data_IF_969319003041
#
_entry.id   IF_969319003041
#
_cell.length_a   1.000
_cell.length_b   1.000
_cell.length_c   1.000
_cell.angle_alpha   90.00
_cell.angle_beta   90.00
_cell.angle_gamma   90.00
#
_symmetry.space_group_name_H-M   'P 1'
#
loop_
_entity.id
_entity.type
_entity.pdbx_description
1 polymer ?
#
# COMPACT_ATOMS: atom_id res chain seq x y z
N UNK A 1 -35.08 -26.39 49.37
CA UNK A 1 -33.66 -25.76 49.35
C UNK A 1 -32.57 -26.33 49.34
N UNK A 2 -32.84 -27.15 50.86
CA UNK A 2 -31.32 -28.18 51.22
C UNK A 2 -30.64 -28.92 50.07
N UNK A 3 -31.61 -29.62 49.11
CA UNK A 3 -30.96 -30.18 48.39
C UNK A 3 -29.97 -29.72 47.01
N UNK A 4 -30.37 -28.48 46.29
CA UNK A 4 -30.74 -27.91 45.71
C UNK A 4 -29.11 -27.30 45.92
N UNK A 5 -28.62 -26.27 47.14
CA UNK A 5 -27.91 -25.70 47.58
C UNK A 5 -26.48 -27.00 47.77
N UNK A 6 -26.84 -28.07 48.02
CA UNK A 6 -26.03 -29.12 48.48
C UNK A 6 -25.59 -29.29 47.09
N UNK A 7 -26.14 -29.92 45.55
CA UNK A 7 -25.81 -29.97 44.30
C UNK A 7 -24.78 -29.31 43.94
N UNK A 8 -25.04 -27.91 43.92
CA UNK A 8 -23.90 -26.39 43.65
C UNK A 8 -22.75 -26.62 45.05
N UNK A 9 -23.03 -26.99 45.95
CA UNK A 9 -21.98 -26.49 46.55
C UNK A 9 -20.74 -27.90 46.27
N UNK A 10 -21.10 -29.32 46.00
CA UNK A 10 -20.87 -30.18 45.43
C UNK A 10 -20.42 -29.70 44.20
N UNK A 11 -20.82 -29.33 43.17
CA UNK A 11 -20.43 -29.12 41.72
C UNK A 11 -18.97 -27.83 42.06
N UNK A 12 -19.18 -26.74 43.38
CA UNK A 12 -18.41 -25.72 43.33
C UNK A 12 -16.67 -26.45 43.84
N UNK A 13 -17.09 -27.74 44.50
CA UNK A 13 -16.09 -28.42 45.13
C UNK A 13 -15.31 -29.25 43.58
N UNK A 14 -16.07 -29.78 43.01
CA UNK A 14 -15.51 -30.54 41.65
C UNK A 14 -14.77 -29.92 40.52
N UNK A 15 -15.34 -28.04 40.51
CA UNK A 15 -14.85 -27.18 39.78
C UNK A 15 -13.28 -26.98 40.37
N UNK A 16 -13.39 -26.50 41.89
CA UNK A 16 -11.92 -26.44 42.66
C UNK A 16 -11.02 -27.51 42.13
N UNK A 17 -11.15 -28.71 42.28
CA UNK A 17 -10.41 -29.92 42.14
C UNK A 17 -10.20 -29.69 40.60
N UNK A 18 -11.18 -29.66 39.95
CA UNK A 18 -10.13 -29.68 38.15
C UNK A 18 -9.30 -28.43 38.28
N UNK A 19 -9.85 -27.32 38.68
CA UNK A 19 -8.73 -26.06 39.10
C UNK A 19 -7.42 -26.56 39.12
N UNK A 20 -7.55 -27.29 40.62
CA UNK A 20 -6.02 -27.67 41.19
C UNK A 20 -5.32 -28.71 40.87
N UNK A 21 -5.98 -29.17 39.60
CA UNK A 21 -5.53 -30.54 38.81
C UNK A 21 -5.24 -29.68 37.04
N UNK A 22 -5.35 -27.99 37.19
CA UNK A 22 -5.10 -28.07 35.69
C UNK A 22 -4.20 -28.33 34.61
N UNK A 23 -2.93 -29.18 35.22
CA UNK A 23 -2.42 -29.00 33.89
C UNK A 23 -2.47 -30.22 33.79
N UNK A 24 -3.47 -31.08 34.16
CA UNK A 24 -3.89 -32.46 33.85
C UNK A 24 -4.90 -32.41 33.05
N UNK A 25 -5.94 -31.65 32.90
CA UNK A 25 -7.10 -31.11 32.07
C UNK A 25 -6.97 -31.16 30.70
N UNK A 26 -7.44 -32.06 29.81
CA UNK A 26 -7.45 -32.04 28.26
C UNK A 26 -8.77 -31.55 27.97
N UNK A 27 -9.65 -31.39 28.38
CA UNK A 27 -11.17 -30.87 28.20
C UNK A 27 -12.11 -30.42 29.17
N UNK A 28 -12.69 -29.26 29.16
CA UNK A 28 -13.80 -28.75 29.93
C UNK A 28 -14.47 -28.45 29.29
N UNK A 29 -16.04 -29.07 29.21
CA UNK A 29 -17.24 -27.86 28.99
C UNK A 29 -18.51 -27.77 29.74
N UNK A 30 -18.39 -26.53 29.81
CA UNK A 30 -19.02 -25.80 30.74
C UNK A 30 -20.22 -25.10 30.29
N UNK A 31 -21.55 -25.29 30.28
CA UNK A 31 -23.03 -24.35 29.48
C UNK A 31 -23.92 -24.61 30.91
N UNK A 32 -24.49 -22.91 31.48
CA UNK A 32 -25.30 -22.97 32.55
C UNK A 32 -26.64 -22.02 31.61
N UNK A 33 -27.43 -22.17 31.99
CA UNK A 33 -28.88 -21.21 31.43
C UNK A 33 -29.89 -20.77 32.58
N UNK A 34 -29.79 -19.51 32.74
CA UNK A 34 -30.58 -18.60 34.01
C UNK A 34 -32.34 -18.84 33.41
N UNK A 35 -32.54 -18.52 33.93
CA UNK A 35 -34.69 -18.34 34.27
C UNK A 35 -34.54 -17.53 33.24
N UNK A 36 -33.83 -16.28 33.84
CA UNK A 36 -34.29 -15.00 32.54
C UNK A 36 -33.28 -15.47 31.48
N UNK A 37 -32.66 -16.46 30.62
CA UNK A 37 -32.31 -16.38 29.39
C UNK A 37 -31.21 -15.93 29.34
N UNK A 38 -30.38 -15.66 30.03
CA UNK A 38 -28.78 -15.25 30.33
C UNK A 38 -28.06 -16.73 30.41
N UNK A 39 -26.78 -16.89 29.28
CA UNK A 39 -26.27 -18.39 29.32
C UNK A 39 -24.93 -18.13 29.87
N UNK A 40 -24.37 -19.05 30.75
CA UNK A 40 -23.00 -19.02 31.19
C UNK A 40 -22.62 -20.17 30.65
N UNK A 41 -21.10 -20.01 29.11
CA UNK A 41 -20.95 -21.01 28.43
C UNK A 41 -19.18 -20.95 28.66
N UNK A 42 -18.40 -22.07 29.21
CA UNK A 42 -16.86 -21.98 28.84
C UNK A 42 -16.27 -23.21 28.25
N UNK A 43 -15.83 -22.88 27.41
CA UNK A 43 -14.79 -24.61 26.90
C UNK A 43 -13.38 -24.08 26.58
N UNK A 44 -12.88 -25.40 27.10
CA UNK A 44 -11.56 -25.07 26.77
C UNK A 44 -10.95 -26.57 26.66
N UNK A 45 -10.53 -26.82 25.77
CA UNK A 45 -9.86 -27.67 25.11
C UNK A 45 -7.91 -27.80 25.34
N UNK A 46 -7.45 -28.99 25.69
CA UNK A 46 -5.89 -28.63 25.50
C UNK A 46 -5.54 -28.69 24.52
N UNK A 47 -5.55 -29.18 23.24
CA UNK A 47 -5.06 -29.77 21.93
C UNK A 47 -5.36 -27.98 21.91
N UNK A 48 -6.43 -27.45 21.28
CA UNK A 48 -6.90 -25.77 20.68
C UNK A 48 -6.36 -25.26 21.46
N UNK A 49 -5.82 -25.48 22.98
CA UNK A 49 -5.16 -24.09 23.88
C UNK A 49 -3.69 -24.58 23.67
N UNK A 50 -2.99 -25.61 23.23
CA UNK A 50 -1.63 -25.77 23.21
C UNK A 50 -1.40 -25.53 21.52
N UNK A 51 -2.53 -25.39 20.93
CA UNK A 51 -2.33 -24.87 19.68
C UNK A 51 -2.58 -23.56 19.29
N UNK A 52 -3.43 -23.29 20.22
CA UNK A 52 -2.78 -21.38 20.24
C UNK A 52 -1.32 -20.94 20.77
N UNK A 53 -0.27 -20.34 19.26
CA UNK A 53 0.88 -20.02 20.18
C UNK A 53 0.54 -19.04 20.89
N UNK A 54 1.48 -19.51 22.25
CA UNK A 54 2.01 -18.86 23.02
C UNK A 54 3.04 -18.19 22.47
N UNK A 55 2.64 -17.00 21.99
CA UNK A 55 3.42 -15.83 21.82
C UNK A 55 4.89 -15.81 21.69
N UNK A 56 5.71 -16.74 20.19
CA UNK A 56 6.68 -16.24 19.56
C UNK A 56 5.73 -15.84 17.91
N UNK A 57 5.05 -15.01 18.00
CA UNK A 57 4.73 -14.08 16.69
C UNK A 57 5.99 -13.68 16.19
N UNK A 58 6.72 -14.77 15.61
CA UNK A 58 7.75 -14.96 14.54
C UNK A 58 7.74 -13.85 13.60
N UNK A 59 7.53 -12.46 13.99
CA UNK A 59 7.63 -11.39 12.91
C UNK A 59 7.72 -11.78 11.11
N UNK A 60 6.76 -11.66 10.66
CA UNK A 60 6.61 -12.12 9.05
C UNK A 60 6.38 -10.92 8.79
N UNK A 61 6.95 -10.20 7.62
CA UNK A 61 7.06 -9.13 7.15
C UNK A 61 6.41 -9.65 5.77
N UNK A 62 5.59 -8.82 4.80
CA UNK A 62 4.96 -9.05 3.83
C UNK A 62 5.90 -9.29 2.98
N UNK A 63 7.01 -8.61 2.46
CA UNK A 63 8.05 -8.52 1.43
C UNK A 63 9.47 -8.01 1.85
N UNK A 64 10.26 -8.41 2.62
CA UNK A 64 12.06 -7.57 3.02
C UNK A 64 12.27 -6.89 1.67
N UNK A 65 12.22 -8.07 0.38
CA UNK A 65 12.98 -7.42 -0.44
C UNK A 65 12.29 -6.48 -1.31
N UNK A 66 11.07 -6.10 -1.36
CA UNK A 66 9.94 -5.03 -1.82
C UNK A 66 10.54 -4.08 -1.09
N UNK A 67 10.64 -3.89 0.64
CA UNK A 67 10.79 -2.92 1.59
C UNK A 67 12.12 -2.36 0.87
N UNK A 68 13.31 -3.14 0.47
CA UNK A 68 14.48 -2.42 0.38
C UNK A 68 14.54 -1.97 -1.01
N UNK A 69 14.32 -2.70 -2.07
CA UNK A 69 13.60 -1.69 -3.13
C UNK A 69 13.22 -0.60 -3.09
N UNK A 70 12.12 -0.25 -2.41
CA UNK A 70 11.20 0.63 -2.04
C UNK A 70 12.29 1.56 -1.21
N UNK A 71 12.98 1.64 -0.49
CA UNK A 71 14.29 2.53 0.18
C UNK A 71 14.86 3.09 -0.69
N UNK A 72 15.47 1.69 -1.65
CA UNK A 72 16.60 2.36 -2.71
C UNK A 72 15.74 3.43 -3.78
N UNK A 73 14.14 3.42 -3.98
CA UNK A 73 13.45 4.71 -4.50
C UNK A 73 13.51 5.54 -3.86
N UNK A 74 13.34 5.50 -2.53
CA UNK A 74 13.10 7.00 -1.82
C UNK A 74 14.33 7.55 -1.88
N UNK A 75 15.64 7.05 -1.55
CA UNK A 75 16.91 7.35 -1.68
C UNK A 75 17.28 8.38 -3.10
N UNK A 76 16.63 7.56 -4.30
CA UNK A 76 17.02 7.17 -5.57
C UNK A 76 15.73 8.68 -5.38
N UNK A 77 14.90 8.93 -5.41
CA UNK A 77 14.05 9.90 -5.78
C UNK A 77 14.50 11.44 -4.79
N UNK A 78 14.76 10.96 -3.68
CA UNK A 78 15.64 12.44 -2.80
C UNK A 78 17.23 12.78 -3.42
N UNK A 79 17.66 11.83 -3.77
CA UNK A 79 18.81 12.44 -5.02
C UNK A 79 18.55 12.99 -6.07
N UNK A 80 17.75 12.67 -6.43
CA UNK A 80 17.07 13.32 -7.66
C UNK A 80 16.69 14.73 -7.70
N UNK A 81 15.74 14.71 -6.60
CA UNK A 81 15.23 15.94 -6.25
C UNK A 81 16.78 17.37 -5.58
N UNK A 82 17.08 16.75 -5.18
CA UNK A 82 18.17 17.65 -4.66
C UNK A 82 18.59 18.12 -5.84
N UNK A 83 19.55 17.21 -6.95
CA UNK A 83 20.00 17.65 -7.90
C UNK A 83 19.03 18.03 -8.67
N UNK A 84 18.08 18.13 -8.84
CA UNK A 84 17.06 18.85 -9.48
C UNK A 84 16.60 20.38 -9.00
N UNK A 85 16.63 20.61 -7.83
CA UNK A 85 16.59 21.44 -7.03
C UNK A 85 17.92 22.22 -6.92
N UNK A 86 18.71 22.03 -6.89
CA UNK A 86 20.63 22.61 -7.26
C UNK A 86 20.24 23.53 -8.90
N UNK A 87 19.73 22.54 -9.69
CA UNK A 87 20.56 22.98 -11.03
C UNK A 87 19.07 23.84 -11.65
N UNK A 88 17.75 24.03 -10.76
CA UNK A 88 17.03 24.54 -11.42
C UNK A 88 17.49 26.52 -10.96
N UNK A 89 18.06 26.00 -9.57
CA UNK A 89 18.33 27.41 -8.75
C UNK A 89 19.75 27.61 -9.67
N UNK A 90 20.31 27.12 -10.18
CA UNK A 90 21.59 27.45 -10.73
C UNK A 90 21.30 28.04 -12.24
N UNK A 91 20.56 26.92 -12.98
CA UNK A 91 20.51 27.61 -14.54
C UNK A 91 19.01 28.80 -14.92
N UNK A 92 18.12 28.69 -14.09
CA UNK A 92 16.92 29.41 -13.99
C UNK A 92 16.74 29.55 -13.12
N UNK A 93 16.85 30.85 -12.52
CA UNK A 93 16.67 31.32 -11.28
C UNK A 93 15.45 32.11 -10.78
N UNK A 94 14.22 31.74 -12.14
CA UNK A 94 12.99 32.49 -11.86
C UNK A 94 11.90 31.26 -11.47
N UNK A 95 11.51 30.89 -10.19
CA UNK A 95 10.54 29.75 -10.01
C UNK A 95 9.58 30.05 -10.72
N UNK A 96 9.28 28.97 -12.16
CA UNK A 96 8.42 28.69 -13.10
C UNK A 96 7.52 27.85 -12.48
N UNK A 97 6.41 27.97 -12.97
CA UNK A 97 5.13 26.68 -12.51
C UNK A 97 5.89 25.42 -12.92
N UNK A 98 6.34 25.32 -13.87
CA UNK A 98 6.59 24.01 -14.21
C UNK A 98 8.25 23.31 -13.12
N UNK A 99 8.82 24.00 -12.16
CA UNK A 99 9.93 23.95 -11.01
C UNK A 99 9.09 23.58 -9.93
N UNK A 100 7.80 23.67 -9.49
CA UNK A 100 6.66 23.51 -8.60
C UNK A 100 6.45 22.17 -8.62
N UNK A 101 5.95 21.94 -10.20
CA UNK A 101 5.25 20.68 -10.50
C UNK A 101 6.24 19.59 -10.44
N UNK A 102 7.63 19.46 -10.97
CA UNK A 102 8.74 19.18 -11.04
C UNK A 102 9.28 18.33 -9.62
N UNK A 103 9.14 19.64 -8.65
CA UNK A 103 9.57 19.18 -7.05
C UNK A 103 8.16 18.38 -6.08
N UNK A 104 7.41 18.50 -7.22
CA UNK A 104 5.88 17.88 -6.30
C UNK A 104 5.73 16.57 -6.58
N UNK A 105 6.33 16.37 -8.21
CA UNK A 105 6.33 15.03 -9.27
C UNK A 105 7.40 14.31 -8.51
N UNK A 106 8.41 14.81 -7.71
CA UNK A 106 9.49 13.86 -7.05
C UNK A 106 8.89 13.40 -5.50
N UNK A 107 8.89 14.47 -4.64
CA UNK A 107 8.02 14.39 -3.60
C UNK A 107 6.83 13.90 -3.52
N UNK A 108 6.07 13.07 -4.52
CA UNK A 108 5.06 12.44 -4.74
C UNK A 108 5.70 10.59 -4.42
N UNK A 109 6.55 10.75 -5.50
CA UNK A 109 7.87 9.44 -5.58
C UNK A 109 8.36 9.17 -4.55
N UNK A 110 9.07 9.75 -3.26
CA UNK A 110 9.34 9.82 -2.11
C UNK A 110 8.53 9.03 -1.42
N UNK A 111 6.97 10.00 -1.06
CA UNK A 111 6.22 9.67 -0.31
C UNK A 111 5.21 8.52 -0.97
N UNK A 112 5.31 7.95 -2.18
CA UNK A 112 4.98 6.55 -2.38
C UNK A 112 5.88 5.76 -1.84
N UNK A 113 6.96 5.67 -2.13
CA UNK A 113 7.96 4.86 -1.59
C UNK A 113 8.45 4.26 -0.20
N UNK A 114 8.64 5.40 0.71
CA UNK A 114 8.56 5.59 2.14
C UNK A 114 7.43 4.95 2.30
N UNK A 115 6.11 5.13 1.53
CA UNK A 115 4.67 4.50 2.49
C UNK A 115 4.70 2.80 1.91
N UNK A 116 4.81 2.80 1.16
CA UNK A 116 5.52 1.10 0.25
C UNK A 116 6.49 0.34 1.33
N UNK A 117 7.49 0.98 1.29
CA UNK A 117 8.15 0.76 2.24
C UNK A 117 8.32 -0.20 3.86
N UNK A 118 7.02 0.59 4.59
CA UNK A 118 6.71 0.42 5.81
C UNK A 118 5.43 -0.38 5.26
N UNK A 119 4.72 -0.11 4.14
CA UNK A 119 3.65 -1.43 3.87
C UNK A 119 4.38 -2.70 4.21
N UNK A 120 5.26 -2.94 3.26
CA UNK A 120 5.91 -4.27 3.03
C UNK A 120 6.78 -4.32 4.57
N UNK A 121 7.21 -3.80 5.29
CA UNK A 121 7.84 -3.71 6.56
C UNK A 121 6.67 -4.42 7.51
N UNK A 122 5.12 -4.18 7.63
CA UNK A 122 4.20 -4.55 8.31
C UNK A 122 4.31 -6.22 8.22
N UNK A 123 3.53 -6.82 9.76
CA UNK A 123 3.78 -7.70 9.85
C UNK A 123 2.30 -8.09 8.82
N UNK A 124 2.08 -9.52 8.65
CA UNK A 124 1.15 -10.11 7.03
C UNK A 124 -0.16 -9.80 8.01
N UNK A 125 -0.29 -10.45 8.99
CA UNK A 125 -1.32 -10.79 9.91
C UNK A 125 -1.77 -9.20 10.42
N UNK A 126 -1.06 -8.33 10.23
CA UNK A 126 -1.54 -6.51 10.87
C UNK A 126 -3.09 -6.03 10.80
N UNK A 127 -3.93 -6.02 11.12
CA UNK A 127 -4.76 -5.27 10.79
C UNK A 127 -4.97 -3.66 10.46
N UNK A 128 -3.69 -3.29 10.02
CA UNK A 128 -3.15 -2.21 9.65
C UNK A 128 -2.61 -1.76 8.28
N UNK A 129 -2.25 -3.07 7.85
CA UNK A 129 -1.65 -3.51 6.86
C UNK A 129 -2.91 -3.08 5.33
N UNK A 130 -3.75 -3.53 4.55
CA UNK A 130 -4.88 -2.98 3.93
C UNK A 130 -5.03 -1.59 4.15
N UNK A 131 -4.96 -0.51 5.29
CA UNK A 131 -5.15 0.91 5.38
C UNK A 131 -3.64 1.38 4.84
N UNK A 132 -2.55 0.80 4.37
CA UNK A 132 -1.20 0.94 4.19
C UNK A 132 -1.76 0.71 2.60
N UNK A 133 -1.94 -0.30 2.23
CA UNK A 133 -2.11 -0.70 1.08
C UNK A 133 -2.33 0.20 -0.22
N UNK A 134 -3.81 0.60 0.48
CA UNK A 134 -4.84 1.97 0.41
C UNK A 134 -4.33 3.45 0.10
N UNK A 135 -3.51 3.58 0.83
CA UNK A 135 -2.82 5.05 0.85
C UNK A 135 -1.63 4.49 -0.36
N UNK A 136 -0.96 4.18 0.22
CA UNK A 136 0.16 3.17 -1.47
C UNK A 136 -0.46 3.34 -2.77
N UNK A 137 -1.78 2.55 -2.77
CA UNK A 137 -2.32 3.08 -4.02
C UNK A 137 -2.65 4.14 -4.55
N UNK A 138 -3.16 5.11 -3.52
CA UNK A 138 -3.86 6.12 -3.66
C UNK A 138 -2.51 6.88 -3.76
N UNK A 139 -1.11 7.15 -3.56
CA UNK A 139 0.03 7.82 -3.48
C UNK A 139 0.62 7.45 -4.77
N UNK A 140 0.96 6.37 -5.69
CA UNK A 140 0.61 6.11 -6.96
C UNK A 140 0.01 6.63 -7.70
N UNK A 141 -1.51 6.89 -7.77
CA UNK A 141 -2.35 7.43 -8.69
C UNK A 141 -1.91 8.98 -8.52
N UNK A 142 -2.11 9.49 -7.57
CA UNK A 142 -1.89 10.95 -7.04
C UNK A 142 -0.19 11.35 -8.01
N UNK A 143 1.01 10.71 -7.80
CA UNK A 143 2.36 10.46 -8.68
C UNK A 143 2.18 10.47 -9.96
N UNK A 144 1.31 9.56 -10.51
CA UNK A 144 1.33 9.53 -11.83
C UNK A 144 0.38 10.55 -13.15
N UNK A 145 -0.12 11.06 -11.77
CA UNK A 145 -0.75 12.51 -11.77
C UNK A 145 -0.18 13.97 -12.05
N UNK A 146 0.72 13.92 -11.28
CA UNK A 146 1.70 14.81 -10.76
C UNK A 146 2.70 14.95 -11.86
N UNK A 147 3.01 13.74 -12.17
CA UNK A 147 4.33 13.15 -13.79
C UNK A 147 4.00 13.95 -15.06
N UNK A 148 1.87 13.27 -15.22
CA UNK A 148 1.69 14.06 -16.22
C UNK A 148 1.69 15.37 -16.47
N UNK A 149 1.39 15.85 -15.69
CA UNK A 149 1.07 18.02 -15.22
C UNK A 149 2.54 18.62 -15.41
N UNK A 150 3.47 17.68 -14.78
CA UNK A 150 4.67 18.29 -14.32
C UNK A 150 5.21 17.94 -16.02
N UNK A 151 5.55 16.66 -16.50
CA UNK A 151 5.95 16.75 -18.15
C UNK A 151 5.28 17.06 -19.36
N UNK A 152 3.94 17.72 -19.22
CA UNK A 152 3.30 18.50 -20.26
C UNK A 152 3.45 19.89 -19.79
N UNK A 153 3.54 20.34 -18.62
CA UNK A 153 3.91 22.02 -18.66
C UNK A 153 5.46 21.78 -19.04
N UNK A 154 6.28 21.12 -18.71
CA UNK A 154 7.89 21.70 -19.26
C UNK A 154 8.00 21.40 -20.54
N UNK A 155 7.20 20.62 -21.37
CA UNK A 155 7.85 20.21 -22.81
C UNK A 155 6.82 20.93 -23.84
N UNK A 156 5.43 21.32 -23.38
CA UNK A 156 4.50 21.72 -24.23
C UNK A 156 3.13 22.72 -23.65
N UNK A 157 3.29 23.25 -22.97
CA UNK A 157 2.51 24.58 -22.30
C UNK A 157 1.44 24.25 -22.69
N UNK A 158 1.27 24.33 -24.22
CA UNK A 158 -0.11 24.51 -24.96
C UNK A 158 -1.50 23.43 -24.80
N UNK A 159 -0.47 22.42 -24.40
CA UNK A 159 -1.02 20.94 -24.05
C UNK A 159 -1.51 21.01 -22.98
N UNK A 160 -1.33 21.61 -21.77
CA UNK A 160 -1.13 21.47 -20.27
C UNK A 160 -2.96 21.23 -19.85
N UNK A 161 -3.93 22.35 -20.68
CA UNK A 161 -5.46 22.35 -20.05
C UNK A 161 -5.94 20.55 -20.73
N UNK A 162 -5.65 20.08 -21.50
CA UNK A 162 -6.12 19.32 -22.38
C UNK A 162 -5.49 17.48 -21.24
N UNK A 163 -3.98 17.99 -21.31
CA UNK A 163 -3.31 17.35 -20.05
C UNK A 163 -4.08 16.83 -18.87
N UNK A 164 -4.39 18.08 -18.18
CA UNK A 164 -4.62 17.94 -16.76
C UNK A 164 -6.44 17.78 -17.17
N UNK A 165 -6.92 18.06 -17.68
CA UNK A 165 -8.71 17.35 -18.03
C UNK A 165 -7.76 15.80 -17.87
N UNK A 166 -7.43 15.27 -18.92
CA UNK A 166 -7.00 13.47 -19.45
C UNK A 166 -6.32 13.06 -17.76
N UNK A 167 -5.63 13.47 -17.10
CA UNK A 167 -5.34 13.40 -16.11
C UNK A 167 -6.40 12.96 -15.03
N UNK A 168 -6.91 14.15 -14.95
CA UNK A 168 -8.21 14.29 -13.40
C UNK A 168 -9.42 12.89 -13.88
N UNK A 169 -9.69 13.32 -15.12
CA UNK A 169 -10.35 11.95 -15.67
C UNK A 169 -10.13 10.44 -15.43
N UNK A 170 -8.94 9.80 -15.41
CA UNK A 170 -8.48 9.13 -15.13
C UNK A 170 -7.63 8.89 -13.90
N UNK A 171 -7.62 9.98 -13.00
CA UNK A 171 -7.51 9.79 -11.59
C UNK A 171 -8.63 9.71 -11.10
N UNK A 172 -9.69 10.86 -11.27
CA UNK A 172 -10.72 10.30 -10.56
C UNK A 172 -11.41 8.95 -10.39
N UNK A 173 -11.70 8.47 -11.96
CA UNK A 173 -11.83 6.89 -12.16
C UNK A 173 -11.17 5.70 -11.57
N UNK A 174 -9.56 6.17 -11.71
CA UNK A 174 -8.84 4.97 -10.65
C UNK A 174 -9.42 5.37 -8.70
N UNK A 175 -9.92 6.84 -8.51
CA UNK A 175 -10.13 6.84 -6.84
C UNK A 175 -11.21 6.33 -6.96
N UNK A 176 -12.00 6.43 -8.02
CA UNK A 176 -13.69 5.90 -8.30
C UNK A 176 -13.96 4.67 -7.66
N UNK A 177 -13.23 3.55 -8.43
CA UNK A 177 -13.02 2.08 -8.59
C UNK A 177 -12.18 1.99 -7.18
N UNK A 178 -11.00 2.58 -6.76
CA UNK A 178 -10.03 1.90 -5.60
C UNK A 178 -11.28 1.95 -4.15
N UNK A 179 -12.23 3.04 -3.97
CA UNK A 179 -12.89 3.66 -3.04
C UNK A 179 -14.13 2.48 -2.65
N UNK A 180 -14.18 1.48 -3.88
CA UNK A 180 -15.18 0.56 -3.65
C UNK A 180 -14.81 -0.58 -2.79
N UNK A 181 -14.00 -0.75 -2.70
CA UNK A 181 -13.26 -1.95 -1.71
C UNK A 181 -13.54 -3.37 -1.86
N UNK A 182 -13.66 -3.20 -3.37
CA UNK A 182 -13.98 -4.88 -3.81
C UNK A 182 -12.62 -4.90 -4.65
N UNK A 183 -12.52 -6.37 -4.62
CA UNK A 183 -11.43 -7.13 -5.71
C UNK A 183 -11.62 -6.52 -7.38
N UNK A 184 -13.19 -6.39 -7.50
CA UNK A 184 -13.24 -6.28 -8.86
C UNK A 184 -12.98 -4.65 -9.20
N UNK A 185 -13.33 -3.45 -8.07
CA UNK A 185 -12.77 -2.41 -7.55
C UNK A 185 -11.15 -2.14 -7.97
N UNK A 186 -10.57 -2.97 -7.51
CA UNK A 186 -9.00 -2.87 -7.45
C UNK A 186 -8.47 -3.03 -9.04
N UNK A 187 -8.75 -4.26 -9.26
CA UNK A 187 -8.51 -4.75 -10.50
C UNK A 187 -8.82 -3.11 -11.45
N UNK A 188 -10.49 -2.67 -11.68
CA UNK A 188 -10.68 -1.50 -12.43
C UNK A 188 -9.81 -0.42 -12.54
N UNK A 189 -9.56 0.06 -10.80
CA UNK A 189 -8.50 0.98 -10.46
C UNK A 189 -7.30 0.91 -11.38
N UNK A 190 -6.56 -0.38 -11.13
CA UNK A 190 -5.22 -0.52 -11.72
C UNK A 190 -5.31 -0.73 -13.46
N UNK A 191 -6.17 -0.77 -13.60
CA UNK A 191 -6.75 -0.24 -15.29
C UNK A 191 -6.39 0.73 -15.59
N UNK A 192 -7.29 1.88 -15.18
CA UNK A 192 -7.02 3.12 -15.46
C UNK A 192 -5.90 3.52 -14.43
N UNK A 193 -5.47 3.37 -13.47
CA UNK A 193 -4.44 3.92 -13.32
C UNK A 193 -2.65 3.48 -14.28
N UNK A 194 -2.89 2.08 -15.08
CA UNK A 194 -1.69 1.62 -16.37
C UNK A 194 -2.05 2.45 -17.17
N UNK A 195 -3.42 3.34 -17.83
CA UNK A 195 -3.49 4.16 -18.50
C UNK A 195 -3.01 5.78 -18.28
N UNK A 196 -3.06 6.63 -17.04
CA UNK A 196 -2.42 7.69 -16.42
C UNK A 196 -1.36 8.20 -17.25
N UNK A 197 0.32 6.89 -17.07
CA UNK A 197 1.01 7.93 -17.79
C UNK A 197 1.32 7.99 -19.59
N UNK A 198 0.31 7.79 -19.94
CA UNK A 198 0.32 8.13 -21.34
C UNK A 198 -0.61 9.20 -21.51
N UNK A 199 -1.12 9.62 -20.74
CA UNK A 199 -1.19 11.21 -21.27
C UNK A 199 -0.15 12.30 -21.17
N UNK A 200 1.20 11.89 -20.86
CA UNK A 200 2.12 12.61 -20.72
C UNK A 200 2.47 12.67 -22.35
N UNK A 201 2.02 12.04 -23.02
CA UNK A 201 2.39 11.54 -24.77
C UNK A 201 2.13 13.58 -25.34
N UNK A 202 0.69 13.60 -24.71
CA UNK A 202 0.34 14.93 -25.16
C UNK A 202 1.34 15.95 -25.02
N UNK A 203 2.54 15.95 -24.49
CA UNK A 203 3.15 16.99 -24.04
C UNK A 203 4.20 17.09 -25.60
N UNK A 204 5.10 15.47 -25.76
CA UNK A 204 5.95 15.37 -27.03
C UNK A 204 6.25 14.06 -26.96
N UNK A 205 6.23 13.51 -28.09
CA UNK A 205 6.69 12.02 -28.34
C UNK A 205 7.90 11.94 -28.98
N UNK A 206 8.57 11.08 -28.20
CA UNK A 206 10.25 10.63 -27.82
C UNK A 206 10.28 9.08 -27.90
N UNK A 207 11.11 9.05 -28.20
CA UNK A 207 12.19 7.38 -27.64
C UNK A 207 11.79 7.33 -26.03
N UNK A 208 12.48 8.48 -25.35
CA UNK A 208 12.34 8.45 -24.03
C UNK A 208 11.07 8.67 -23.40
N UNK A 209 10.36 9.23 -24.11
CA UNK A 209 8.95 10.09 -23.19
C UNK A 209 8.31 8.86 -23.28
N UNK A 210 8.16 7.81 -24.33
CA UNK A 210 7.49 6.46 -24.77
C UNK A 210 7.87 5.52 -23.68
N UNK A 211 9.04 5.77 -23.77
CA UNK A 211 9.94 4.55 -22.86
C UNK A 211 9.07 4.82 -21.12
N UNK A 212 9.47 6.19 -20.67
CA UNK A 212 8.60 6.76 -19.37
C UNK A 212 7.17 6.17 -19.41
N UNK A 213 6.49 6.30 -20.17
CA UNK A 213 4.85 6.03 -20.06
C UNK A 213 4.91 5.00 -19.98
N UNK A 214 5.75 3.97 -20.50
CA UNK A 214 5.58 2.58 -20.72
C UNK A 214 5.90 1.84 -19.51
N UNK A 215 7.62 2.17 -19.00
CA UNK A 215 8.25 1.68 -17.37
C UNK A 215 6.89 2.55 -16.47
N UNK A 216 6.58 3.58 -16.32
CA UNK A 216 5.56 4.06 -14.95
C UNK A 216 3.85 3.14 -15.52
N UNK A 217 3.67 2.61 -16.63
CA UNK A 217 2.61 1.63 -16.75
C UNK A 217 2.73 0.39 -15.94
N UNK A 218 3.84 -0.20 -16.63
CA UNK A 218 3.70 -1.31 -16.05
C UNK A 218 4.19 -1.42 -14.37
N UNK A 219 4.39 -0.54 -13.99
CA UNK A 219 4.29 -0.08 -12.44
C UNK A 219 2.73 -0.65 -12.00
N UNK A 220 1.91 -0.02 -12.48
CA UNK A 220 0.46 -0.69 -12.06
C UNK A 220 -0.40 -1.91 -12.93
N UNK A 221 0.44 -2.12 -14.05
CA UNK A 221 -0.11 -3.04 -15.02
C UNK A 221 0.55 -4.95 -14.34
N UNK A 222 1.03 -5.14 -13.51
CA UNK A 222 1.62 -5.99 -13.01
C UNK A 222 0.77 -6.40 -11.85
N UNK A 223 0.34 -5.52 -11.00
CA UNK A 223 -0.19 -5.76 -10.24
C UNK A 223 -1.87 -6.56 -10.48
N UNK A 224 -1.92 -5.31 -11.86
CA UNK A 224 -3.44 -5.81 -12.24
C UNK A 224 -3.26 -7.90 -12.68
N UNK A 225 -1.92 -7.97 -13.68
CA UNK A 225 -1.78 -9.25 -14.17
C UNK A 225 -1.81 -9.95 -13.06
N UNK A 226 -0.94 -9.97 -12.47
CA UNK A 226 -0.14 -11.25 -11.42
C UNK A 226 -0.82 -11.27 -10.28
N UNK A 227 -1.28 -12.66 -10.04
CA UNK A 227 -2.55 -13.20 -9.17
C UNK A 227 -1.44 -12.90 -7.61
N UNK A 228 -2.30 -12.69 -6.60
CA UNK A 228 -2.27 -12.44 -5.43
C UNK A 228 -1.40 -13.43 -4.39
N UNK A 229 -1.17 -14.57 -5.24
CA UNK A 229 -0.75 -15.51 -4.09
C UNK A 229 0.75 -15.82 -4.87
N UNK A 230 1.45 -15.09 -5.43
CA UNK A 230 3.07 -15.43 -6.04
C UNK A 230 3.50 -14.27 -4.99
N UNK A 231 4.31 -14.80 -4.51
CA UNK A 231 5.59 -14.28 -3.59
C UNK A 231 6.24 -13.03 -3.89
N UNK A 232 6.34 -12.83 -5.38
CA UNK A 232 7.49 -11.73 -5.75
C UNK A 232 6.32 -10.72 -6.54
N UNK A 233 6.19 -9.88 -5.77
CA UNK A 233 5.35 -8.22 -6.14
C UNK A 233 6.30 -7.29 -6.60
N UNK A 234 7.49 -7.49 -7.47
CA UNK A 234 8.49 -6.46 -7.64
C UNK A 234 7.78 -5.42 -8.91
N UNK A 235 6.68 -4.79 -8.44
CA UNK A 235 6.66 -3.83 -9.34
C UNK A 235 7.15 -2.75 -9.61
N UNK A 236 7.98 -1.98 -8.56
CA UNK A 236 7.95 -1.07 -7.55
C UNK A 236 9.47 -0.54 -8.36
N UNK A 237 10.53 -1.68 -8.83
CA UNK A 237 11.58 -1.63 -10.02
C UNK A 237 11.29 -0.91 -11.67
N UNK A 238 9.78 -1.05 -11.75
CA UNK A 238 9.64 0.14 -12.74
C UNK A 238 9.26 1.46 -12.54
N UNK A 239 8.89 1.69 -11.82
CA UNK A 239 8.49 2.74 -10.70
C UNK A 239 10.01 3.95 -10.71
N UNK A 240 10.93 3.02 -10.31
CA UNK A 240 12.05 3.86 -10.03
C UNK A 240 12.80 3.75 -11.46
N UNK A 241 12.80 3.13 -12.73
CA UNK A 241 12.93 2.90 -14.06
C UNK A 241 12.34 3.86 -14.73
N UNK A 242 11.06 4.38 -14.30
CA UNK A 242 10.07 5.04 -14.87
C UNK A 242 10.48 6.44 -14.30
N UNK A 243 10.96 6.86 -12.79
CA UNK A 243 11.47 7.83 -12.23
C UNK A 243 12.62 8.50 -13.02
N UNK A 244 13.50 7.75 -12.90
CA UNK A 244 15.16 8.13 -13.59
C UNK A 244 14.58 8.73 -15.16
N UNK A 245 13.97 7.68 -16.13
CA UNK A 245 13.64 8.10 -17.28
C UNK A 245 13.06 9.37 -17.17
N UNK A 246 12.26 9.90 -16.35
CA UNK A 246 11.62 11.19 -15.93
C UNK A 246 12.50 12.32 -15.81
N UNK A 247 13.31 11.88 -15.07
CA UNK A 247 14.32 13.02 -14.53
C UNK A 247 15.01 13.33 -15.75
N UNK A 248 15.49 12.04 -16.31
CA UNK A 248 16.84 12.35 -17.92
C UNK A 248 15.34 13.27 -18.82
N UNK A 249 14.24 13.20 -19.16
CA UNK A 249 13.29 13.76 -19.70
C UNK A 249 13.90 15.25 -19.13
N UNK A 250 13.59 16.00 -17.38
CA UNK A 250 13.48 17.26 -17.13
C UNK A 250 15.00 17.64 -17.71
N UNK A 251 16.05 16.62 -17.13
CA UNK A 251 17.05 17.90 -17.18
C UNK A 251 17.09 17.93 -18.97
N UNK A 252 16.98 17.07 -19.97
CA UNK A 252 16.90 17.45 -21.61
C UNK A 252 16.72 18.57 -21.53
N UNK A 253 15.17 18.84 -21.41
CA UNK A 253 14.47 20.15 -21.73
C UNK A 253 14.76 21.23 -20.84
N UNK A 254 15.69 21.34 -19.78
CA UNK A 254 16.24 22.60 -19.47
C UNK A 254 17.35 22.24 -19.72
N UNK A 255 17.45 21.91 -20.72
CA UNK A 255 19.26 21.83 -21.43
C UNK A 255 20.51 21.81 -20.35
N UNK A 256 20.53 20.52 -19.81
CA UNK A 256 21.13 20.26 -18.27
C UNK A 256 21.62 18.88 -19.29
#
# INVERSE_FOLDING_TARGET
MDELTNVFADFQKQVKEISDHAPQVHKIEFSAKLKNGTSFNFNFNSDTFNRQPRSERNYKPVSVFNAIVDIIGASGAIFLLVYLIITIETYHPTFGSSAIWSILAFSFFIAFFTISSVYHLFDKDSPVQPVFYSVSESLKIVTLASVNICYVLLVNPEKFIPAVLGTLGLAAASFLFLSIGTHGGLRASLAFTTLLPFVSLLGKITLLSVSTAILLALWSLINLLVKPSQKVRTNTVFAIMGMISLALNCFLVLEI
#
